data_IF_316733132747
#
_entry.id   IF_316733132747
#
_cell.length_a   1.000
_cell.length_b   1.000
_cell.length_c   1.000
_cell.angle_alpha   90.00
_cell.angle_beta   90.00
_cell.angle_gamma   90.00
#
_symmetry.space_group_name_H-M   'P 1'
#
loop_
_entity.id
_entity.type
_entity.pdbx_description
1 polymer ?
#
# COMPACT_ATOMS: atom_id res chain seq x y z
N UNK A 1 -6.01 4.70 -11.08
CA UNK A 1 -4.38 3.99 -10.75
C UNK A 1 -4.37 3.45 -9.10
N UNK A 2 -3.81 2.60 -9.01
CA UNK A 2 -4.16 1.63 -8.11
C UNK A 2 -2.43 1.76 -7.23
N UNK A 3 -2.34 2.56 -5.77
CA UNK A 3 -1.70 2.59 -5.41
C UNK A 3 -1.24 1.48 -4.09
N UNK A 4 0.27 1.61 -3.93
CA UNK A 4 0.44 0.55 -2.83
C UNK A 4 0.31 1.42 -1.28
N UNK A 5 -0.63 1.21 -0.75
CA UNK A 5 -0.51 2.19 0.77
C UNK A 5 -0.21 1.21 1.71
N UNK A 6 0.03 -0.46 2.25
CA UNK A 6 0.37 -1.06 2.93
C UNK A 6 1.54 -2.18 2.55
N UNK A 7 2.44 -2.49 3.48
CA UNK A 7 3.24 -3.58 2.90
C UNK A 7 3.11 -4.90 3.71
N UNK A 8 2.47 -6.25 3.80
CA UNK A 8 3.34 -6.78 4.57
C UNK A 8 4.64 -7.34 4.49
N UNK A 9 4.96 -7.86 5.49
CA UNK A 9 6.64 -8.20 5.60
C UNK A 9 7.00 -9.09 6.21
N UNK A 10 7.70 -10.40 6.24
CA UNK A 10 8.30 -11.33 7.44
C UNK A 10 8.43 -10.40 8.75
N UNK A 11 8.67 -11.50 9.43
CA UNK A 11 8.94 -11.04 11.28
C UNK A 11 10.87 -10.78 10.46
N UNK A 12 11.46 -9.49 11.34
CA UNK A 12 12.21 -9.33 11.13
C UNK A 12 13.46 -8.78 9.86
N UNK A 13 12.43 -8.31 8.73
CA UNK A 13 12.36 -7.62 7.60
C UNK A 13 13.13 -6.56 7.66
N UNK A 14 14.24 -6.80 7.44
CA UNK A 14 15.07 -5.16 6.83
C UNK A 14 14.91 -4.63 6.10
N UNK A 15 14.31 -2.77 6.14
CA UNK A 15 13.91 -2.01 4.81
C UNK A 15 14.67 -1.25 3.79
N UNK A 16 15.86 -1.86 4.70
CA UNK A 16 17.56 -1.08 3.88
C UNK A 16 17.79 -1.31 2.74
N UNK A 17 17.12 -2.77 2.21
CA UNK A 17 17.49 -2.76 0.69
C UNK A 17 15.96 -1.88 0.01
N UNK A 18 14.82 -1.74 0.19
CA UNK A 18 13.75 -1.02 0.14
C UNK A 18 13.94 0.17 0.14
N UNK A 19 14.59 0.96 1.06
CA UNK A 19 15.07 2.51 0.86
C UNK A 19 16.08 2.28 -0.28
N UNK A 20 17.19 1.74 -0.40
CA UNK A 20 17.82 2.10 -1.28
C UNK A 20 17.20 1.95 -2.61
N UNK A 21 16.41 1.21 -3.02
CA UNK A 21 15.83 0.74 -4.24
C UNK A 21 15.05 1.57 -4.47
N UNK A 22 14.40 2.64 -3.58
CA UNK A 22 13.29 3.84 -3.93
C UNK A 22 13.61 5.07 -4.06
N UNK A 23 14.98 4.97 -3.47
CA UNK A 23 16.35 6.07 -3.60
C UNK A 23 16.54 7.03 -4.64
N UNK A 24 16.26 5.91 -5.72
CA UNK A 24 16.25 6.74 -7.34
C UNK A 24 14.92 7.71 -7.74
N UNK A 25 13.79 7.93 -6.88
CA UNK A 25 12.74 8.39 -6.75
C UNK A 25 12.74 9.57 -5.95
N UNK A 26 13.94 9.83 -5.32
CA UNK A 26 13.95 11.14 -4.11
C UNK A 26 13.58 12.38 -4.83
N UNK A 27 13.80 12.80 -5.94
CA UNK A 27 13.34 13.90 -7.02
C UNK A 27 12.28 14.28 -6.74
N UNK A 28 10.89 13.71 -6.36
CA UNK A 28 9.61 13.66 -6.02
C UNK A 28 9.51 14.07 -4.76
N UNK A 29 10.22 15.08 -4.00
CA UNK A 29 10.37 16.08 -2.61
C UNK A 29 10.37 17.31 -3.51
N UNK A 30 10.84 17.86 -4.70
CA UNK A 30 11.13 18.65 -5.21
C UNK A 30 9.74 19.05 -6.01
N UNK A 31 8.83 18.41 -5.79
CA UNK A 31 7.25 19.23 -6.05
C UNK A 31 6.92 19.38 -4.93
N UNK A 32 6.64 21.04 -4.97
CA UNK A 32 5.71 21.47 -3.78
C UNK A 32 4.93 20.75 -3.00
N UNK A 33 3.69 20.38 -3.76
CA UNK A 33 2.87 19.94 -3.12
C UNK A 33 2.82 18.46 -2.73
N UNK A 34 3.87 17.57 -2.97
CA UNK A 34 4.68 16.39 -2.40
C UNK A 34 5.20 17.28 -1.07
N UNK A 35 6.12 18.00 -0.99
CA UNK A 35 6.63 18.32 -0.47
C UNK A 35 5.86 18.70 1.34
N UNK A 36 4.94 19.52 0.44
CA UNK A 36 4.09 19.61 1.43
C UNK A 36 3.07 18.51 2.20
N UNK A 37 2.62 17.70 1.25
CA UNK A 37 2.17 16.37 2.44
C UNK A 37 2.60 15.51 3.20
N UNK A 38 4.68 15.72 2.62
CA UNK A 38 5.42 14.61 3.48
C UNK A 38 5.82 15.37 4.59
N UNK A 39 6.00 16.99 4.83
CA UNK A 39 6.08 17.53 6.30
C UNK A 39 4.97 17.33 6.64
N UNK A 40 3.95 17.74 6.61
CA UNK A 40 2.42 17.58 7.24
C UNK A 40 2.24 15.95 7.82
N UNK A 41 2.15 15.26 6.88
CA UNK A 41 1.93 13.98 7.80
C UNK A 41 3.23 13.58 8.52
N UNK A 42 4.29 13.62 8.35
CA UNK A 42 5.79 13.46 9.34
C UNK A 42 5.29 14.39 10.54
N UNK A 43 4.91 15.71 10.66
CA UNK A 43 4.76 16.51 11.61
C UNK A 43 3.78 15.70 12.62
N UNK A 44 2.48 15.37 11.72
CA UNK A 44 1.66 14.53 12.45
C UNK A 44 2.29 13.41 13.41
N UNK A 45 2.70 12.17 13.02
CA UNK A 45 3.10 11.31 13.08
C UNK A 45 4.14 11.67 14.69
N UNK A 46 5.01 12.33 14.23
CA UNK A 46 5.56 12.86 15.12
C UNK A 46 5.59 13.38 16.29
N UNK A 47 4.37 14.39 16.38
CA UNK A 47 3.17 14.81 17.54
C UNK A 47 2.65 13.42 18.23
N UNK A 48 2.58 12.59 17.59
CA UNK A 48 1.70 11.56 17.96
C UNK A 48 2.74 10.73 18.34
N UNK A 49 3.86 10.79 19.04
CA UNK A 49 5.26 9.55 19.70
C UNK A 49 5.07 8.13 18.41
N UNK A 50 4.87 8.49 17.57
CA UNK A 50 4.92 7.06 16.07
C UNK A 50 6.47 7.01 15.59
N UNK A 51 6.72 5.82 16.43
CA UNK A 51 8.03 5.05 15.03
C UNK A 51 8.08 5.29 14.00
N UNK A 52 9.03 6.20 13.55
CA UNK A 52 9.01 6.08 12.09
C UNK A 52 10.25 6.08 10.66
N UNK A 53 10.19 5.38 9.80
CA UNK A 53 11.10 4.85 9.25
C UNK A 53 11.21 6.10 7.95
N UNK A 54 12.13 6.35 8.08
CA UNK A 54 12.13 7.66 7.17
C UNK A 54 13.66 7.85 6.30
N UNK A 55 13.16 8.79 4.81
CA UNK A 55 14.15 8.02 3.48
C UNK A 55 14.49 9.98 3.16
N UNK A 56 13.84 10.98 3.81
CA UNK A 56 13.77 12.62 3.67
C UNK A 56 12.55 13.06 2.73
N UNK A 57 11.81 11.95 1.98
CA UNK A 57 10.68 12.06 0.81
C UNK A 57 9.73 11.08 1.38
N UNK A 58 10.15 9.62 2.16
CA UNK A 58 9.40 8.78 2.14
C UNK A 58 9.23 8.30 3.63
N UNK A 59 7.90 8.36 4.26
CA UNK A 59 7.76 7.82 5.96
C UNK A 59 7.43 6.38 5.33
N UNK A 60 7.57 5.40 6.50
CA UNK A 60 7.08 3.87 7.18
C UNK A 60 7.01 3.89 8.00
N UNK A 61 5.78 3.57 8.49
CA UNK A 61 5.21 3.76 9.74
C UNK A 61 4.19 2.24 9.85
N UNK A 62 4.54 1.77 11.16
CA UNK A 62 4.15 0.43 11.76
C UNK A 62 2.67 0.52 12.21
N UNK A 63 1.75 -0.01 11.04
CA UNK A 63 0.27 0.44 11.57
C UNK A 63 -0.57 -0.30 10.63
N UNK A 64 -1.61 -0.91 11.51
CA UNK A 64 -2.72 -1.92 11.15
C UNK A 64 -3.96 -1.29 9.59
N UNK A 65 -4.01 -0.30 9.78
CA UNK A 65 -4.89 0.71 8.94
C UNK A 65 -4.44 0.05 7.27
N UNK A 66 -5.00 0.15 6.30
CA UNK A 66 -5.07 -0.25 5.25
C UNK A 66 -4.97 1.23 4.11
N UNK A 67 -5.60 2.21 4.84
CA UNK A 67 -4.95 3.28 4.30
C UNK A 67 -4.45 4.13 4.61
N UNK A 68 -2.94 4.37 4.13
CA UNK A 68 -1.30 5.50 4.08
C UNK A 68 -1.70 6.70 3.69
N UNK A 69 -1.60 7.70 3.84
CA UNK A 69 -1.20 9.11 3.40
C UNK A 69 -0.58 9.31 2.61
N UNK A 70 -0.13 10.22 2.10
CA UNK A 70 0.46 10.43 0.35
C UNK A 70 1.62 10.97 1.57
N UNK A 71 2.92 10.52 0.54
CA UNK A 71 4.02 9.94 1.10
C UNK A 71 4.53 9.76 2.31
N UNK A 72 3.88 8.49 3.08
CA UNK A 72 3.58 7.72 3.76
C UNK A 72 3.29 6.52 3.47
N UNK A 73 4.10 5.56 3.57
CA UNK A 73 3.25 3.31 3.42
C UNK A 73 3.39 2.93 4.87
N UNK A 74 2.44 2.23 5.11
CA UNK A 74 2.38 1.45 6.23
C UNK A 74 3.09 0.36 6.34
N UNK A 75 3.21 -0.63 7.11
CA UNK A 75 3.82 -1.54 7.05
C UNK A 75 3.36 -2.45 8.65
N UNK A 76 3.15 -3.79 8.07
CA UNK A 76 2.89 -4.56 9.48
C UNK A 76 3.85 -6.02 9.05
N UNK A 77 4.47 -6.36 10.12
CA UNK A 77 4.87 -7.61 10.50
C UNK A 77 4.22 -9.00 10.34
N UNK A 78 4.16 -10.41 9.48
CA UNK A 78 3.64 -11.34 9.57
C UNK A 78 4.58 -12.55 9.85
N UNK A 79 4.28 -13.45 10.62
CA UNK A 79 4.94 -14.55 11.10
C UNK A 79 4.83 -15.59 10.22
N UNK A 80 3.10 -16.26 10.36
CA UNK A 80 2.90 -16.76 9.20
C UNK A 80 2.36 -16.51 8.21
N UNK A 81 2.52 -16.85 7.01
CA UNK A 81 1.98 -16.72 5.37
C UNK A 81 0.28 -16.90 5.30
N UNK A 82 0.27 -17.85 5.82
CA UNK A 82 -1.58 -18.71 6.48
C UNK A 82 -2.09 -18.17 6.84
N UNK A 83 -1.79 -16.82 7.99
CA UNK A 83 -2.39 -16.35 8.73
C UNK A 83 -2.73 -15.03 8.17
N UNK A 84 -1.81 -14.55 7.82
CA UNK A 84 -2.00 -13.30 6.15
C UNK A 84 -2.55 -13.72 5.54
N UNK A 85 -2.87 -14.82 4.39
CA UNK A 85 -3.76 -15.22 3.46
C UNK A 85 -5.17 -14.66 4.38
N UNK A 86 -5.72 -15.51 5.49
CA UNK A 86 -6.45 -15.62 6.22
C UNK A 86 -7.26 -14.25 6.60
N UNK A 87 -6.48 -13.48 6.97
CA UNK A 87 -6.96 -12.22 6.98
C UNK A 87 -6.65 -11.28 5.98
N UNK A 88 -6.38 -11.46 4.82
CA UNK A 88 -6.37 -10.77 3.41
C UNK A 88 -7.85 -11.06 3.07
N UNK A 89 -8.05 -12.54 3.44
CA UNK A 89 -9.63 -13.16 2.87
C UNK A 89 -10.31 -12.36 3.45
N UNK A 90 -10.29 -12.31 4.87
CA UNK A 90 -11.54 -11.40 5.77
C UNK A 90 -11.78 -10.43 5.66
N UNK A 91 -10.69 -9.64 4.85
CA UNK A 91 -10.72 -7.81 5.15
C UNK A 91 -10.95 -7.61 3.41
N UNK A 92 -11.12 -8.68 2.40
CA UNK A 92 -11.06 -8.68 0.78
C UNK A 92 -11.75 -7.56 0.71
N UNK A 93 -13.21 -7.03 0.94
CA UNK A 93 -14.03 -5.80 0.85
C UNK A 93 -13.09 -4.61 1.08
N UNK A 94 -11.93 -4.62 1.63
CA UNK A 94 -11.18 -3.50 2.44
C UNK A 94 -10.21 -3.02 1.42
N UNK A 95 -9.89 -3.92 0.48
CA UNK A 95 -8.38 -4.29 -0.88
C UNK A 95 -9.16 -4.25 -1.64
N UNK A 96 -8.17 -3.43 -2.78
CA UNK A 96 -8.82 -3.55 -4.11
C UNK A 96 -7.94 -3.80 -4.75
N UNK A 97 -6.77 -4.41 -4.26
CA UNK A 97 -5.73 -5.55 -5.03
C UNK A 97 -4.17 -5.77 -3.97
N UNK A 98 -4.35 -6.77 -4.28
CA UNK A 98 -2.62 -7.89 -3.61
C UNK A 98 -1.82 -7.82 -4.39
N UNK A 99 -0.97 -7.18 -4.35
CA UNK A 99 0.49 -7.35 -5.34
C UNK A 99 1.62 -8.96 -4.43
N UNK A 100 1.84 -9.24 -5.20
CA UNK A 100 2.85 -10.65 -4.98
C UNK A 100 3.24 -11.36 -5.62
N UNK A 101 4.18 -12.09 -5.64
CA UNK A 101 5.02 -13.37 -6.49
C UNK A 101 4.40 -14.44 -6.38
N UNK A 102 3.39 -14.23 -6.70
CA UNK A 102 2.65 -15.97 -6.58
C UNK A 102 2.27 -16.45 -4.91
N UNK A 103 2.46 -15.32 -3.99
CA UNK A 103 1.98 -15.69 -2.55
C UNK A 103 0.79 -15.85 -1.97
N UNK A 104 0.24 -14.93 -2.83
CA UNK A 104 -1.32 -15.14 -2.54
C UNK A 104 -2.33 -15.18 -3.64
N UNK A 105 -3.59 -15.79 -3.13
CA UNK A 105 -4.27 -16.24 -4.72
C UNK A 105 -4.58 -15.03 -5.30
N UNK A 106 -4.82 -14.81 -6.79
CA UNK A 106 -5.63 -13.75 -7.15
C UNK A 106 -4.47 -12.34 -6.73
N UNK A 107 -3.33 -12.46 -6.55
CA UNK A 107 -2.53 -11.50 -6.66
C UNK A 107 -1.86 -11.17 -8.08
N UNK A 108 -1.20 -9.92 -8.07
CA UNK A 108 -0.90 -9.19 -9.19
C UNK A 108 0.64 -9.25 -9.03
N UNK A 109 1.07 -9.62 -10.34
CA UNK A 109 2.62 -9.53 -9.97
C UNK A 109 3.25 -8.19 -9.69
N UNK A 110 4.37 -8.33 -9.77
CA UNK A 110 4.85 -6.48 -9.53
C UNK A 110 5.16 -5.88 -10.29
N UNK A 111 4.92 -4.09 -10.61
CA UNK A 111 5.04 -3.44 -11.93
C UNK A 111 3.78 -3.46 -12.70
N UNK A 112 2.59 -4.38 -12.21
CA UNK A 112 1.30 -4.51 -13.25
C UNK A 112 0.46 -3.95 -12.50
N UNK A 113 0.40 -3.61 -11.54
CA UNK A 113 -0.54 -2.68 -10.94
C UNK A 113 -1.18 -1.66 -11.40
N UNK A 114 -0.24 -0.77 -12.01
CA UNK A 114 -1.13 0.61 -12.85
C UNK A 114 -1.45 0.56 -14.36
N UNK A 115 -1.81 -1.00 -14.85
CA UNK A 115 -1.87 -1.57 -16.16
C UNK A 115 -2.82 -2.11 -15.74
N UNK A 116 -4.45 -2.02 -15.11
CA UNK A 116 -5.58 -2.78 -14.76
C UNK A 116 -6.23 -3.29 -15.89
N UNK A 117 -6.66 -4.46 -16.37
CA UNK A 117 -6.80 -5.15 -17.63
C UNK A 117 -8.70 -4.62 -17.90
N UNK A 118 -9.46 -5.43 -18.28
CA UNK A 118 -10.75 -4.81 -18.95
C UNK A 118 -11.92 -5.21 -18.06
N UNK A 119 -11.64 -6.37 -17.11
CA UNK A 119 -11.95 -7.06 -16.30
C UNK A 119 -12.00 -7.02 -14.62
N UNK A 120 -10.98 -5.98 -14.63
CA UNK A 120 -10.18 -5.73 -13.33
C UNK A 120 -11.07 -5.20 -12.43
N UNK A 121 -12.41 -5.18 -12.11
CA UNK A 121 -13.54 -3.85 -12.05
C UNK A 121 -12.94 -3.51 -10.47
N UNK A 122 -13.36 -2.98 -9.61
CA UNK A 122 -12.67 -2.10 -8.89
C UNK A 122 -13.58 -2.97 -7.35
N UNK A 123 -14.50 -3.51 -7.56
CA UNK A 123 -15.23 -4.21 -6.52
C UNK A 123 -15.61 -5.45 -7.06
N UNK A 124 -15.43 -6.17 -8.03
CA UNK A 124 -15.72 -7.52 -8.67
C UNK A 124 -17.49 -7.09 -8.98
N UNK A 125 -17.82 -6.24 -9.04
CA UNK A 125 -19.77 -5.93 -9.52
C UNK A 125 -19.20 -5.71 -11.00
N UNK A 126 -20.05 -6.69 -11.26
CA UNK A 126 -20.31 -6.62 -13.14
C UNK A 126 -21.17 -5.31 -13.48
N UNK A 127 -20.66 -4.50 -13.69
CA UNK A 127 -20.72 -2.94 -13.97
C UNK A 127 -22.06 -2.93 -14.14
N UNK A 128 -22.16 -3.94 -15.80
CA UNK A 128 -23.13 -4.07 -16.47
C UNK A 128 -24.65 -4.39 -15.85
N UNK A 129 -24.40 -5.38 -14.99
CA UNK A 129 -24.89 -6.13 -13.83
C UNK A 129 -25.95 -4.69 -13.20
N UNK A 130 -25.30 -4.16 -12.46
CA UNK A 130 -25.70 -2.86 -11.75
C UNK A 130 -26.40 -1.87 -12.68
N UNK A 131 -26.27 -1.44 -13.54
CA UNK A 131 -26.84 -1.02 -14.22
C UNK A 131 -28.05 -1.37 -14.99
N UNK A 132 -28.56 -2.83 -15.17
CA UNK A 132 -29.49 -3.36 -15.58
C UNK A 132 -30.09 -3.87 -14.14
N UNK A 133 -29.85 -3.71 -13.22
CA UNK A 133 -30.63 -4.13 -12.05
C UNK A 133 -31.22 -2.66 -11.06
N UNK A 134 -30.81 -1.42 -11.31
CA UNK A 134 -31.03 -0.07 -11.03
C UNK A 134 -32.64 -0.47 -11.22
N UNK A 135 -33.32 -0.26 -10.64
CA UNK A 135 -35.29 -0.31 -11.25
C UNK A 135 -35.86 0.85 -10.06
#
# INVERSE_FOLDING_TARGET
CRNVSKLFVPKDYSFVAFFEAIFKYQDVIHYEKYANNYDYNKAVFLMSNFKLLDNGFLTLKEDPSYASPISSVFYEFYENIEDLQARLEADAEQIQCIVSKDLVKNSIPFGQTQKPQLWDYADNVDTITFLLTTK
#
